data_IF_719342616627
#
_entry.id   IF_719342616627
#
_cell.length_a   1.000
_cell.length_b   1.000
_cell.length_c   1.000
_cell.angle_alpha   90.00
_cell.angle_beta   90.00
_cell.angle_gamma   90.00
#
_symmetry.space_group_name_H-M   'P 1'
#
loop_
_entity.id
_entity.type
_entity.pdbx_description
1 polymer ?
#
# COMPACT_ATOMS: atom_id res chain seq x y z
N UNK A 1 -6.13 -1.23 -33.19
CA UNK A 1 -6.58 -1.77 -31.47
C UNK A 1 -7.48 -0.54 -31.31
N UNK A 2 -8.32 -0.46 -30.62
CA UNK A 2 -8.96 0.90 -29.84
C UNK A 2 -8.66 1.11 -28.50
N UNK A 3 -8.40 2.04 -28.27
CA UNK A 3 -7.35 1.81 -26.99
C UNK A 3 -8.58 2.08 -26.23
N UNK A 4 -8.90 0.97 -25.32
CA UNK A 4 -9.88 1.02 -24.26
C UNK A 4 -10.10 2.31 -23.13
N UNK A 5 -9.26 2.87 -23.04
CA UNK A 5 -9.66 3.87 -21.97
C UNK A 5 -8.47 5.05 -22.63
N UNK A 6 -8.03 6.08 -22.56
CA UNK A 6 -6.97 7.26 -22.23
C UNK A 6 -5.18 6.74 -20.97
N UNK A 7 -4.75 6.18 -21.42
CA UNK A 7 -3.29 6.38 -20.84
C UNK A 7 -2.56 6.31 -21.79
N UNK A 8 -1.20 6.73 -20.80
CA UNK A 8 0.34 6.91 -21.40
C UNK A 8 0.86 5.61 -20.77
N UNK A 9 0.94 4.43 -21.61
CA UNK A 9 1.04 2.95 -20.92
C UNK A 9 1.77 2.46 -22.50
N UNK A 10 2.67 1.77 -22.27
CA UNK A 10 2.79 0.62 -23.11
C UNK A 10 2.06 -0.62 -23.41
N UNK A 11 2.44 -1.29 -22.76
CA UNK A 11 1.90 -2.77 -22.34
C UNK A 11 1.05 -2.72 -20.96
N UNK A 12 -0.34 -3.44 -21.11
CA UNK A 12 -0.84 -3.30 -19.46
C UNK A 12 -0.16 -3.82 -18.43
N UNK A 13 0.67 -5.39 -18.87
CA UNK A 13 1.56 -6.07 -18.41
C UNK A 13 3.01 -5.55 -17.81
N UNK A 14 3.25 -4.42 -18.48
CA UNK A 14 4.88 -3.77 -18.39
C UNK A 14 4.29 -2.54 -17.39
N UNK A 15 3.69 -1.81 -17.15
CA UNK A 15 3.40 -1.07 -16.49
C UNK A 15 4.36 -0.69 -15.30
N UNK A 16 3.82 -1.54 -14.29
CA UNK A 16 4.70 -1.49 -12.97
C UNK A 16 5.86 -1.29 -13.25
N UNK A 17 6.64 -2.54 -14.15
CA UNK A 17 8.10 -2.49 -14.22
C UNK A 17 8.44 -1.11 -14.94
N UNK A 18 7.74 -0.76 -15.84
CA UNK A 18 8.28 0.32 -16.50
C UNK A 18 8.12 1.51 -16.18
N UNK A 19 7.54 1.68 -14.74
CA UNK A 19 6.88 2.80 -13.38
C UNK A 19 8.43 2.68 -13.00
N UNK A 20 8.99 1.67 -12.42
CA UNK A 20 10.43 1.62 -11.31
C UNK A 20 11.44 1.77 -12.26
N UNK A 21 11.18 1.38 -13.39
CA UNK A 21 12.12 2.03 -14.43
C UNK A 21 12.67 3.27 -14.47
N UNK A 22 11.72 3.85 -15.01
CA UNK A 22 11.78 5.54 -15.30
C UNK A 22 11.91 6.30 -13.70
N UNK A 23 11.57 5.62 -13.05
CA UNK A 23 11.79 5.92 -11.19
C UNK A 23 13.04 6.06 -11.11
N UNK A 24 13.83 5.00 -11.15
CA UNK A 24 15.05 4.65 -10.33
C UNK A 24 16.09 5.14 -11.65
N UNK A 25 15.38 5.46 -13.01
CA UNK A 25 16.49 6.37 -13.42
C UNK A 25 16.26 7.76 -13.69
N UNK A 26 15.43 7.86 -13.08
CA UNK A 26 15.47 9.77 -12.23
C UNK A 26 15.70 9.87 -11.23
N UNK A 27 15.87 9.43 -9.91
CA UNK A 27 16.34 9.17 -8.49
C UNK A 27 17.08 8.86 -8.58
N UNK A 28 18.79 8.93 -8.51
CA UNK A 28 20.06 8.52 -8.28
C UNK A 28 20.29 7.60 -6.69
N UNK A 29 19.19 8.14 -5.74
CA UNK A 29 19.31 7.57 -4.60
C UNK A 29 18.21 5.98 -4.32
N UNK A 30 17.51 5.80 -5.79
CA UNK A 30 16.56 4.85 -5.42
C UNK A 30 17.81 3.69 -6.33
N UNK A 31 17.38 2.12 -6.80
CA UNK A 31 17.69 0.98 -7.26
C UNK A 31 16.38 0.04 -7.16
N UNK A 32 16.66 -0.34 -8.20
CA UNK A 32 15.65 -1.81 -8.75
C UNK A 32 16.42 -2.68 -8.26
N UNK A 33 15.80 -3.72 -7.23
CA UNK A 33 16.39 -5.08 -6.97
C UNK A 33 16.63 -5.81 -8.15
N UNK A 34 17.89 -6.41 -7.96
CA UNK A 34 17.87 -7.21 -9.37
C UNK A 34 17.81 -8.69 -9.10
N UNK A 35 16.62 -9.48 -9.89
CA UNK A 35 16.18 -10.96 -9.44
C UNK A 35 15.04 -11.29 -10.64
N UNK A 36 15.25 -10.91 -11.50
CA UNK A 36 13.93 -11.36 -13.00
C UNK A 36 13.43 -12.21 -13.01
N UNK A 37 12.29 -12.21 -13.49
CA UNK A 37 11.23 -10.99 -13.38
C UNK A 37 10.20 -10.17 -12.74
N UNK A 38 9.73 -10.81 -12.02
CA UNK A 38 8.37 -11.09 -10.99
C UNK A 38 8.91 -10.10 -9.22
N UNK A 39 10.17 -10.15 -9.40
CA UNK A 39 10.50 -9.51 -7.82
C UNK A 39 10.46 -7.93 -8.61
N UNK A 40 9.83 -7.22 -7.80
CA UNK A 40 9.46 -5.51 -8.19
C UNK A 40 9.76 -4.69 -7.14
N UNK A 41 10.76 -4.80 -6.86
CA UNK A 41 11.43 -4.25 -5.63
C UNK A 41 12.14 -2.88 -5.57
N UNK A 42 11.95 -1.67 -5.16
CA UNK A 42 12.52 -0.42 -5.00
C UNK A 42 12.97 0.21 -3.64
N UNK A 43 14.34 -0.03 -3.69
CA UNK A 43 14.90 0.14 -2.26
C UNK A 43 16.37 1.31 -2.47
N UNK A 44 16.72 1.57 -1.09
CA UNK A 44 17.64 2.90 -1.25
C UNK A 44 18.99 2.16 -1.55
N UNK A 45 19.86 2.95 -2.55
CA UNK A 45 20.83 2.53 -3.02
C UNK A 45 21.63 3.06 -2.33
N UNK A 46 21.98 3.45 -1.05
CA UNK A 46 22.91 3.16 -0.51
C UNK A 46 22.84 2.37 1.17
N UNK A 47 21.97 1.27 0.63
CA UNK A 47 21.67 0.20 1.66
C UNK A 47 22.20 -1.15 1.02
N UNK A 48 22.79 -2.34 1.58
CA UNK A 48 22.55 -3.36 1.55
C UNK A 48 22.56 -4.13 3.06
N UNK A 49 22.14 -5.28 3.16
CA UNK A 49 21.79 -5.59 3.82
C UNK A 49 22.96 -6.23 4.88
N UNK A 50 23.99 -6.69 4.42
CA UNK A 50 25.37 -6.57 4.65
C UNK A 50 25.86 -5.83 5.97
N UNK A 51 25.86 -4.14 4.90
CA UNK A 51 26.28 -3.46 6.03
C UNK A 51 25.41 -2.17 6.87
N UNK A 52 23.90 -2.81 6.71
CA UNK A 52 22.95 -1.33 7.27
C UNK A 52 22.74 -1.77 8.76
N UNK A 53 23.29 -0.67 9.39
CA UNK A 53 23.24 -0.41 10.88
C UNK A 53 21.84 -0.24 11.92
N UNK A 54 21.02 -0.13 11.12
CA UNK A 54 19.68 0.28 11.67
C UNK A 54 18.82 -0.19 11.45
N UNK A 55 17.55 0.05 11.89
CA UNK A 55 16.41 -0.97 11.66
C UNK A 55 15.65 -0.73 10.10
N UNK A 56 15.82 -1.44 9.10
CA UNK A 56 14.84 -1.60 8.08
C UNK A 56 13.89 -1.21 8.19
N UNK A 57 13.00 0.14 7.45
CA UNK A 57 11.86 -0.09 7.58
C UNK A 57 10.93 -0.17 6.22
N UNK A 58 10.34 -1.60 5.83
CA UNK A 58 9.84 -1.86 4.57
C UNK A 58 7.78 -1.50 4.19
N UNK A 59 7.48 -1.51 3.76
CA UNK A 59 6.05 -1.39 3.19
C UNK A 59 6.11 -1.74 1.75
N UNK A 60 4.84 -1.53 1.04
CA UNK A 60 4.39 -2.11 0.11
C UNK A 60 2.79 -2.36 -0.45
N UNK A 61 2.69 -2.67 -1.53
CA UNK A 61 1.32 -3.44 -1.38
C UNK A 61 1.14 -3.46 -3.08
N UNK A 62 -0.18 -3.56 -4.05
CA UNK A 62 -0.55 -3.18 -4.90
C UNK A 62 -0.18 -1.56 -5.57
N UNK A 63 0.35 -1.56 -7.19
CA UNK A 63 0.79 -0.55 -7.64
C UNK A 63 -0.43 -0.07 -8.08
N UNK A 64 -0.32 1.03 -8.32
CA UNK A 64 -1.47 2.55 -8.81
C UNK A 64 -1.74 3.44 -8.23
N UNK A 65 -0.68 3.11 -7.02
CA UNK A 65 -1.24 4.40 -5.65
C UNK A 65 0.17 5.58 -5.77
N UNK A 66 0.96 5.62 -6.87
CA UNK A 66 2.17 6.25 -6.48
C UNK A 66 2.11 7.64 -6.67
N UNK A 67 2.50 8.24 -5.73
CA UNK A 67 3.92 7.85 -4.96
C UNK A 67 4.07 6.93 -4.21
N UNK A 68 2.79 6.48 -3.87
CA UNK A 68 2.94 5.18 -2.60
C UNK A 68 3.36 3.92 -3.58
N UNK A 69 4.45 3.01 -3.26
CA UNK A 69 4.92 3.31 -1.79
C UNK A 69 6.46 3.72 -2.29
N UNK A 70 6.84 3.24 -3.63
CA UNK A 70 8.31 3.57 -3.76
C UNK A 70 8.66 5.32 -3.98
N UNK A 71 7.73 5.88 -3.96
CA UNK A 71 8.39 7.54 -3.62
C UNK A 71 8.86 7.56 -2.34
N UNK A 72 8.15 6.70 -1.64
CA UNK A 72 8.58 7.08 0.14
C UNK A 72 9.68 6.50 0.39
N UNK A 73 10.82 5.74 -0.34
CA UNK A 73 11.68 5.19 -0.48
C UNK A 73 13.01 6.16 0.29
N UNK A 74 13.60 6.38 1.07
CA UNK A 74 15.01 7.15 0.99
C UNK A 74 15.07 7.47 2.63
N UNK A 75 16.00 7.99 2.79
CA UNK A 75 16.44 8.42 4.13
C UNK A 75 15.52 9.11 4.89
N UNK A 76 15.13 8.43 6.51
CA UNK A 76 14.16 8.71 7.31
C UNK A 76 12.88 8.56 6.81
N UNK A 77 12.42 7.68 5.97
CA UNK A 77 11.20 7.07 5.62
C UNK A 77 11.52 5.47 5.30
N UNK A 78 10.71 4.92 4.37
CA UNK A 78 11.32 3.99 3.69
C UNK A 78 12.70 3.37 3.78
N UNK A 79 12.89 2.29 3.99
CA UNK A 79 14.52 1.38 3.27
C UNK A 79 13.72 0.53 2.10
N UNK A 80 13.07 0.37 1.90
CA UNK A 80 12.43 -0.57 0.35
C UNK A 80 10.77 -0.29 0.48
N UNK A 81 10.37 -0.33 -0.89
CA UNK A 81 8.87 -0.62 -1.22
C UNK A 81 8.78 -1.95 -2.60
N UNK A 82 7.86 -2.67 -1.66
CA UNK A 82 7.87 -3.95 -2.25
C UNK A 82 6.38 -3.94 -2.97
N UNK A 83 6.44 -3.59 -4.47
CA UNK A 83 5.42 -3.17 -5.44
C UNK A 83 4.83 -5.01 -6.48
N UNK A 84 3.49 -4.56 -5.91
CA UNK A 84 2.78 -5.51 -6.37
C UNK A 84 2.50 -5.02 -8.33
N UNK A 85 1.58 -6.23 -8.69
CA UNK A 85 0.72 -5.34 -10.01
C UNK A 85 -0.28 -4.51 -9.41
N UNK A 86 -0.89 -3.83 -10.79
CA UNK A 86 -1.78 -2.54 -10.20
C UNK A 86 -2.80 -2.73 -9.31
N UNK A 87 -2.91 -2.75 -7.89
CA UNK A 87 -3.93 -3.19 -7.11
C UNK A 87 -3.84 -4.72 -7.12
N UNK A 88 -2.86 -5.72 -7.01
CA UNK A 88 -2.90 -6.77 -6.49
C UNK A 88 -1.64 -7.05 -5.14
N UNK A 89 -1.82 -7.61 -4.41
CA UNK A 89 -0.51 -8.19 -3.70
C UNK A 89 0.65 -8.04 -4.16
N UNK A 90 2.04 -7.41 -3.62
CA UNK A 90 3.37 -8.61 -4.06
C UNK A 90 3.00 -10.19 -3.65
N UNK A 91 3.95 -10.46 -4.04
CA UNK A 91 4.15 -12.17 -3.63
C UNK A 91 4.83 -12.32 -2.42
N UNK A 92 5.09 -13.31 -1.83
CA UNK A 92 5.12 -13.66 -0.76
C UNK A 92 7.18 -13.66 -1.08
N UNK A 93 7.65 -14.32 -2.00
CA UNK A 93 9.14 -14.04 -2.58
C UNK A 93 9.85 -12.83 -2.53
N UNK A 94 8.72 -11.63 -3.48
CA UNK A 94 9.27 -10.72 -3.47
C UNK A 94 9.38 -10.21 -1.93
N UNK A 95 8.34 -10.04 -1.65
CA UNK A 95 8.64 -9.31 0.05
C UNK A 95 10.05 -9.85 0.79
N UNK A 96 10.09 -11.49 0.80
CA UNK A 96 10.92 -12.14 1.00
C UNK A 96 12.51 -11.50 0.67
N UNK A 97 12.37 -11.47 -0.88
CA UNK A 97 13.37 -10.82 -1.69
C UNK A 97 13.92 -9.48 -1.24
N UNK A 98 13.12 -8.69 -0.84
CA UNK A 98 13.28 -7.10 0.02
C UNK A 98 13.91 -7.30 1.57
N UNK A 99 13.20 -7.94 2.11
CA UNK A 99 13.48 -7.93 3.36
C UNK A 99 14.85 -8.84 3.52
N UNK A 100 15.32 -9.57 2.76
CA UNK A 100 16.66 -9.95 2.60
C UNK A 100 17.67 -9.39 1.99
N UNK A 101 17.27 -8.43 1.05
CA UNK A 101 18.03 -7.18 0.34
C UNK A 101 18.48 -6.10 1.27
N UNK A 102 18.03 -6.07 2.51
CA UNK A 102 17.66 -4.15 3.42
C UNK A 102 18.08 -4.55 4.29
N UNK A 103 18.05 -5.89 5.16
CA UNK A 103 17.87 -5.90 6.96
C UNK A 103 19.24 -6.44 7.27
N UNK A 104 19.78 -5.69 8.19
CA UNK A 104 20.87 -5.86 8.88
C UNK A 104 20.16 -6.11 9.89
N UNK A 105 21.38 -6.38 11.46
CA UNK A 105 21.49 -7.22 12.36
C UNK A 105 20.26 -6.34 13.27
N UNK A 106 20.19 -5.36 13.17
CA UNK A 106 19.19 -4.57 14.05
C UNK A 106 17.66 -5.09 13.72
N UNK A 107 17.27 -5.60 12.16
CA UNK A 107 15.85 -5.96 12.25
C UNK A 107 15.44 -5.11 11.16
N UNK A 108 14.00 -5.69 10.77
CA UNK A 108 13.54 -4.94 9.82
C UNK A 108 11.74 -4.34 10.56
N UNK A 109 11.44 -3.54 10.37
CA UNK A 109 9.64 -3.26 10.63
C UNK A 109 9.05 -3.16 9.08
N UNK A 110 7.76 -4.22 9.36
CA UNK A 110 6.90 -4.18 8.14
C UNK A 110 6.03 -3.42 8.36
N UNK A 111 5.65 -2.40 7.75
CA UNK A 111 4.29 -1.64 7.99
C UNK A 111 3.51 -2.11 6.58
N UNK A 112 2.20 -2.46 6.94
CA UNK A 112 1.48 -2.97 5.88
C UNK A 112 -0.13 -2.56 5.91
N UNK A 113 -0.57 -1.94 5.16
CA UNK A 113 -2.12 -1.78 4.71
C UNK A 113 -2.81 -2.88 4.56
N UNK A 114 -4.09 -2.63 5.46
CA UNK A 114 -5.26 -3.58 5.57
C UNK A 114 -6.23 -2.79 4.16
N UNK A 115 -7.23 -4.24 3.81
CA UNK A 115 -7.84 -3.86 2.91
C UNK A 115 -9.06 -4.48 3.21
N UNK A 116 -10.18 -3.95 3.35
CA UNK A 116 -11.14 -4.37 3.74
C UNK A 116 -11.94 -4.94 2.10
N UNK A 117 -12.97 -6.62 1.90
CA UNK A 117 -13.91 -6.65 1.52
C UNK A 117 -14.79 -6.89 2.44
N UNK A 118 -15.56 -6.53 2.92
CA UNK A 118 -16.66 -6.85 3.48
C UNK A 118 -17.82 -7.96 2.58
N UNK A 119 -18.06 -9.37 3.38
CA UNK A 119 -18.36 -10.63 2.44
C UNK A 119 -19.87 -9.52 2.13
N UNK A 120 -20.23 -8.86 1.23
CA UNK A 120 -20.96 -8.73 0.83
C UNK A 120 -21.33 -9.40 -0.71
N UNK A 121 -22.59 -10.34 -0.16
CA UNK A 121 -22.91 -11.57 -1.68
C UNK A 121 -23.25 -10.98 -2.46
N UNK A 122 -22.61 -9.87 -3.45
CA UNK A 122 -22.70 -9.70 -4.57
C UNK A 122 -21.83 -10.53 -5.28
N UNK A 123 -22.29 -11.53 -5.64
CA UNK A 123 -21.70 -12.24 -7.04
C UNK A 123 -21.86 -11.65 -7.91
N UNK A 124 -20.71 -10.40 -8.78
CA UNK A 124 -20.55 -10.33 -10.07
C UNK A 124 -20.27 -11.44 -11.07
N UNK A 125 -21.44 -11.48 -11.70
CA UNK A 125 -21.69 -12.90 -12.45
C UNK A 125 -21.37 -11.69 -14.20
N UNK A 126 -19.87 -11.80 -14.39
CA UNK A 126 -19.01 -11.74 -15.58
C UNK A 126 -17.79 -11.40 -15.13
N UNK A 127 -16.99 -12.22 -16.52
CA UNK A 127 -15.48 -11.73 -16.52
C UNK A 127 -14.87 -12.38 -15.10
N UNK A 128 -13.39 -12.80 -15.57
CA UNK A 128 -12.12 -13.52 -14.78
C UNK A 128 -11.80 -12.19 -13.62
N UNK A 129 -12.55 -11.85 -13.05
CA UNK A 129 -12.15 -10.53 -12.30
C UNK A 129 -12.33 -10.76 -10.55
N UNK A 130 -11.34 -10.62 -9.86
CA UNK A 130 -11.10 -10.92 -8.27
C UNK A 130 -10.67 -12.49 -7.62
N UNK A 131 -9.86 -12.79 -8.18
CA UNK A 131 -9.45 -13.76 -7.01
C UNK A 131 -8.03 -12.61 -6.46
N UNK A 132 -8.43 -11.60 -5.59
CA UNK A 132 -8.22 -10.65 -4.94
C UNK A 132 -8.79 -10.34 -3.23
N UNK A 133 -8.57 -11.12 -2.69
CA UNK A 133 -9.32 -11.09 -1.49
C UNK A 133 -8.08 -9.92 -0.75
N UNK A 134 -7.75 -8.91 -0.47
CA UNK A 134 -7.11 -8.03 0.18
C UNK A 134 -6.56 -8.29 1.85
N UNK A 135 -7.49 -9.76 1.93
CA UNK A 135 -6.59 -10.45 3.03
C UNK A 135 -4.92 -10.92 2.53
N UNK A 136 -4.30 -10.71 1.26
CA UNK A 136 -3.06 -10.81 0.10
C UNK A 136 -2.26 -10.38 0.67
N UNK A 137 -2.44 -8.71 1.18
CA UNK A 137 -1.29 -7.97 2.14
C UNK A 137 -1.09 -8.93 3.15
N UNK A 138 -2.10 -8.66 4.23
CA UNK A 138 -2.06 -9.42 5.16
C UNK A 138 -1.16 -11.28 5.70
N UNK A 139 -1.73 -11.59 4.24
CA UNK A 139 -1.51 -13.13 4.72
C UNK A 139 -0.21 -12.94 3.75
N UNK A 140 0.38 -12.52 2.44
CA UNK A 140 1.54 -12.28 2.23
C UNK A 140 2.78 -12.04 2.70
N UNK A 141 2.80 -10.81 3.30
CA UNK A 141 3.65 -10.27 4.26
C UNK A 141 3.50 -11.24 5.90
N UNK A 142 2.87 -11.21 6.53
CA UNK A 142 2.61 -12.32 7.31
C UNK A 142 3.07 -13.71 7.02
N UNK A 143 2.90 -14.26 6.08
CA UNK A 143 3.86 -15.05 5.53
C UNK A 143 5.58 -14.88 5.13
N UNK A 144 5.89 -13.90 4.68
CA UNK A 144 7.07 -13.58 4.39
C UNK A 144 7.47 -13.33 5.55
N UNK A 145 6.87 -12.29 7.04
CA UNK A 145 7.25 -12.06 7.63
C UNK A 145 7.71 -13.79 8.62
N UNK A 146 7.20 -14.49 8.74
CA UNK A 146 7.22 -16.05 9.50
C UNK A 146 8.37 -16.55 8.62
N UNK A 147 8.15 -16.71 7.31
CA UNK A 147 9.84 -16.89 6.99
C UNK A 147 10.53 -16.15 6.93
N UNK A 148 10.84 -15.24 6.79
CA UNK A 148 12.03 -14.34 7.16
C UNK A 148 12.62 -14.98 8.65
N UNK A 149 11.42 -14.75 10.07
CA UNK A 149 11.89 -15.03 11.19
C UNK A 149 12.80 -16.57 11.40
N UNK A 150 11.85 -17.61 10.37
CA UNK A 150 12.47 -18.72 10.08
C UNK A 150 14.04 -18.83 10.10
N UNK A 151 14.53 -17.90 8.95
CA UNK A 151 15.86 -17.64 8.58
C UNK A 151 16.50 -16.83 9.59
N UNK A 152 16.28 -16.46 10.12
CA UNK A 152 17.28 -16.31 11.86
C UNK A 152 16.81 -14.25 11.83
N UNK A 153 15.70 -13.40 10.97
CA UNK A 153 16.10 -11.91 10.92
C UNK A 153 14.83 -12.09 12.00
N UNK A 154 15.54 -11.07 12.76
CA UNK A 154 14.42 -9.89 13.69
C UNK A 154 13.29 -9.19 12.92
N UNK A 155 12.11 -9.70 12.72
CA UNK A 155 11.14 -8.68 12.28
C UNK A 155 9.75 -8.27 12.78
N UNK A 156 9.55 -7.20 12.45
CA UNK A 156 8.18 -6.92 13.78
C UNK A 156 7.28 -6.29 12.43
N UNK A 157 5.89 -6.11 12.95
CA UNK A 157 4.90 -6.35 12.08
C UNK A 157 3.69 -5.01 11.99
N UNK A 158 3.40 -3.78 11.50
CA UNK A 158 2.19 -2.80 12.29
C UNK A 158 1.59 -2.88 11.14
N UNK A 159 0.28 -2.61 11.30
CA UNK A 159 -0.83 -2.82 10.22
C UNK A 159 -1.36 -1.40 10.53
N UNK A 160 -1.50 -0.86 9.24
CA UNK A 160 -2.08 0.11 9.23
C UNK A 160 -3.74 0.57 8.80
N UNK A 161 -4.54 0.62 9.46
CA UNK A 161 -6.12 0.61 9.54
C UNK A 161 -6.58 2.23 9.62
N UNK A 162 -6.54 2.92 9.07
CA UNK A 162 -6.60 4.51 9.54
C UNK A 162 -8.10 5.26 8.86
N UNK A 163 -8.90 3.99 7.92
CA UNK A 163 -9.99 4.62 7.38
C UNK A 163 -11.18 4.65 8.67
N UNK A 164 -11.98 5.79 8.35
CA UNK A 164 -13.09 6.46 9.13
C UNK A 164 -14.24 5.81 8.19
N UNK A 165 -14.16 5.77 7.23
CA UNK A 165 -15.50 5.59 6.46
C UNK A 165 -16.90 4.53 6.96
N UNK A 166 -15.96 3.22 7.62
CA UNK A 166 -16.94 2.03 7.35
C UNK A 166 -16.84 2.60 9.16
N UNK A 167 -17.84 1.66 9.44
CA UNK A 167 -18.43 1.41 11.05
C UNK A 167 -17.06 0.45 11.30
N UNK A 168 -16.27 0.23 12.55
CA UNK A 168 -15.47 -0.48 13.34
C UNK A 168 -16.13 -2.33 13.10
N UNK A 169 -15.31 -3.17 12.11
CA UNK A 169 -16.10 -4.30 11.70
C UNK A 169 -15.54 -4.73 13.02
N UNK A 170 -16.88 -5.59 13.54
CA UNK A 170 -16.87 -6.90 14.61
C UNK A 170 -16.11 -7.97 14.24
N UNK A 171 -15.13 -7.93 13.17
CA UNK A 171 -14.16 -9.11 12.91
C UNK A 171 -12.80 -8.94 12.74
N UNK A 172 -12.50 -9.93 12.14
CA UNK A 172 -10.61 -10.02 12.33
C UNK A 172 -10.17 -9.10 11.61
N UNK A 173 -10.91 -9.02 10.31
CA UNK A 173 -10.42 -8.05 9.33
C UNK A 173 -9.95 -6.67 9.60
N UNK A 174 -10.47 -5.54 10.05
CA UNK A 174 -10.00 -4.32 11.09
C UNK A 174 -10.31 -3.55 9.95
N UNK A 175 -9.71 -2.48 9.53
CA UNK A 175 -10.80 -1.19 9.08
C UNK A 175 -9.37 -1.11 7.96
N UNK A 176 -9.54 -0.37 7.08
CA UNK A 176 -8.76 -0.20 5.76
C UNK A 176 -7.71 0.88 5.89
N UNK A 177 -6.62 0.67 5.65
CA UNK A 177 -5.05 1.50 5.27
C UNK A 177 -5.04 2.14 4.06
N UNK A 178 -5.79 4.02 4.12
CA UNK A 178 -5.09 4.60 2.54
C UNK A 178 -4.38 5.35 3.02
N UNK A 179 -4.29 6.69 3.01
CA UNK A 179 -3.29 7.80 2.81
C UNK A 179 -2.67 7.78 4.42
N UNK A 180 -3.18 7.65 5.70
CA UNK A 180 -2.58 8.04 6.92
C UNK A 180 -1.21 6.95 6.85
N UNK A 181 -1.26 6.02 6.31
CA UNK A 181 0.09 4.95 6.16
C UNK A 181 1.14 6.01 6.05
N UNK A 182 1.43 6.76 4.89
CA UNK A 182 2.60 7.55 5.39
C UNK A 182 2.82 8.46 6.59
N UNK A 183 1.77 8.78 6.81
CA UNK A 183 2.38 9.07 8.54
C UNK A 183 3.31 8.39 9.00
N UNK A 184 2.44 7.29 9.31
CA UNK A 184 2.95 5.73 10.65
C UNK A 184 4.91 5.70 9.09
N UNK A 185 4.59 5.87 8.07
CA UNK A 185 5.87 5.67 7.45
C UNK A 185 6.90 6.46 8.15
N UNK A 186 6.32 7.80 8.04
CA UNK A 186 7.45 8.52 8.41
C UNK A 186 7.96 8.70 10.12
N UNK A 187 7.01 8.89 10.86
CA UNK A 187 7.04 8.18 12.37
C UNK A 187 8.45 6.80 12.38
N UNK A 188 8.02 6.07 11.60
CA UNK A 188 8.83 4.38 11.81
C UNK A 188 10.30 4.67 11.28
N UNK A 189 10.12 5.43 9.85
CA UNK A 189 11.55 5.93 9.38
C UNK A 189 12.23 7.22 10.18
N UNK A 190 11.56 8.30 10.72
CA UNK A 190 12.51 8.69 11.42
C UNK A 190 13.13 8.35 13.04
N UNK A 191 12.08 7.51 13.55
CA UNK A 191 12.72 6.76 14.84
C UNK A 191 13.68 5.85 14.10
N UNK A 192 13.72 4.97 12.83
CA UNK A 192 14.81 4.04 13.09
C UNK A 192 15.95 4.93 12.54
N UNK A 193 16.11 5.69 11.62
CA UNK A 193 16.80 7.06 11.35
C UNK A 193 17.67 7.50 12.72
N UNK A 194 17.00 7.74 13.45
CA UNK A 194 17.63 7.69 14.71
C UNK A 194 18.21 6.70 15.53
N UNK A 195 18.42 5.96 15.42
CA UNK A 195 19.21 4.43 15.48
C UNK A 195 18.45 3.82 16.80
N UNK A 196 17.31 4.06 17.22
CA UNK A 196 16.73 3.34 18.07
C UNK A 196 16.14 1.75 17.61
N UNK A 197 15.86 0.86 18.68
CA UNK A 197 15.71 -0.77 18.77
C UNK A 197 14.48 -0.82 17.88
N UNK A 198 14.42 -1.71 17.22
CA UNK A 198 13.01 -2.24 16.35
C UNK A 198 11.93 -2.69 17.44
N UNK A 199 11.90 -2.35 18.37
CA UNK A 199 11.31 -2.36 19.43
C UNK A 199 10.62 -1.48 19.61
N UNK A 200 11.19 -0.10 19.65
CA UNK A 200 11.01 1.51 20.46
C UNK A 200 10.47 1.42 18.40
N UNK A 201 10.69 1.74 17.60
CA UNK A 201 10.70 1.45 16.20
C UNK A 201 9.02 1.00 16.07
N UNK A 202 8.92 0.13 16.42
CA UNK A 202 7.79 -0.71 16.02
C UNK A 202 6.33 0.00 17.06
N UNK A 203 6.85 0.26 18.59
CA UNK A 203 5.99 1.03 19.31
C UNK A 203 5.35 2.31 18.89
N UNK A 204 6.42 2.92 18.52
CA UNK A 204 5.77 4.33 17.75
C UNK A 204 5.36 3.96 16.77
N UNK A 205 5.62 3.19 15.64
CA UNK A 205 5.28 3.20 14.34
C UNK A 205 3.49 2.67 15.02
N UNK A 206 3.25 1.80 15.38
CA UNK A 206 2.14 1.54 16.52
C UNK A 206 1.46 2.53 16.88
N UNK A 207 1.73 3.53 17.60
CA UNK A 207 1.47 4.06 18.59
C UNK A 207 0.66 5.58 17.32
N UNK A 208 1.07 5.51 16.18
CA UNK A 208 0.98 6.58 14.89
C UNK A 208 0.01 5.54 14.51
N UNK A 209 -0.61 4.43 14.16
CA UNK A 209 -1.74 3.71 13.66
C UNK A 209 -2.72 3.77 14.54
N UNK A 210 -2.69 3.85 15.76
CA UNK A 210 -3.73 3.75 16.57
C UNK A 210 -4.13 5.25 17.12
N UNK A 211 -3.78 6.14 16.19
CA UNK A 211 -4.66 7.73 16.17
C UNK A 211 -4.31 8.11 15.33
N UNK A 212 -4.24 7.89 13.81
CA UNK A 212 -4.35 8.48 12.36
C UNK A 212 -5.55 8.31 11.87
N UNK A 213 -6.79 9.01 11.53
CA UNK A 213 -7.81 8.58 10.61
C UNK A 213 -8.10 9.23 9.64
N UNK A 214 -8.16 8.68 8.69
CA UNK A 214 -8.76 8.70 7.35
C UNK A 214 -10.13 8.85 6.81
N UNK A 215 -10.37 9.58 5.79
CA UNK A 215 -11.66 9.51 5.03
C UNK A 215 -11.79 9.89 3.98
N UNK A 216 -11.83 9.43 2.65
CA UNK A 216 -11.84 9.69 1.80
C UNK A 216 -13.42 10.12 0.90
N UNK A 217 -13.45 10.99 -0.68
CA UNK A 217 -14.86 10.73 -0.74
C UNK A 217 -14.28 11.03 -2.46
N UNK A 218 -14.80 10.05 -3.30
CA UNK A 218 -14.46 10.52 -4.60
C UNK A 218 -16.03 10.82 -5.64
N UNK A 219 -15.49 11.37 -6.79
CA UNK A 219 -16.49 12.14 -7.80
C UNK A 219 -16.61 11.01 -8.86
N UNK A 220 -15.46 10.36 -9.09
CA UNK A 220 -15.55 8.67 -10.18
C UNK A 220 -14.97 7.67 -9.63
N UNK A 221 -14.86 7.05 -10.26
CA UNK A 221 -13.86 5.27 -9.93
C UNK A 221 -12.93 5.70 -11.10
N UNK A 222 -11.86 4.90 -10.79
CA UNK A 222 -10.04 4.92 -10.80
C UNK A 222 -10.48 4.11 -12.19
N UNK A 223 -9.83 3.93 -13.20
CA UNK A 223 -9.90 3.26 -14.45
C UNK A 223 -8.38 1.89 -14.82
N UNK A 224 -8.63 0.93 -14.90
CA UNK A 224 -7.69 0.19 -14.53
C UNK A 224 -6.64 -0.39 -15.93
N UNK A 225 -5.65 -0.52 -16.45
CA UNK A 225 -4.68 -0.51 -16.86
C UNK A 225 -5.63 -1.38 -18.00
N UNK A 226 -5.80 -1.29 -19.45
CA UNK A 226 -6.56 -2.18 -20.46
C UNK A 226 -7.66 -2.52 -20.15
N UNK A 227 -8.52 -1.86 -19.26
CA UNK A 227 -9.75 -1.79 -18.85
C UNK A 227 -10.53 -0.83 -19.13
N UNK A 228 -11.88 -0.85 -19.13
CA UNK A 228 -13.03 0.05 -19.41
C UNK A 228 -13.19 1.13 -18.25
N UNK A 229 -13.30 2.08 -18.61
CA UNK A 229 -14.05 3.06 -17.19
C UNK A 229 -15.78 2.56 -17.14
N UNK A 230 -15.24 1.76 -15.52
CA UNK A 230 -16.81 1.70 -15.32
C UNK A 230 -17.70 3.51 -14.57
N UNK A 231 -18.90 3.38 -14.92
CA UNK A 231 -19.66 4.43 -14.57
C UNK A 231 -20.79 4.25 -13.55
N UNK A 232 -20.20 3.42 -12.59
CA UNK A 232 -20.99 2.60 -11.78
C UNK A 232 -21.49 4.34 -10.50
N UNK A 233 -21.10 5.37 -10.62
CA UNK A 233 -21.60 6.27 -10.00
C UNK A 233 -22.71 7.25 -10.31
N UNK A 234 -22.49 7.23 -12.07
CA UNK A 234 -23.57 7.87 -12.60
C UNK A 234 -23.20 9.54 -12.88
N UNK A 235 -23.89 10.24 -13.28
CA UNK A 235 -24.16 11.90 -13.39
C UNK A 235 -24.13 12.66 -12.24
N UNK A 236 -23.45 13.48 -11.80
CA UNK A 236 -23.58 14.10 -10.16
C UNK A 236 -23.93 13.71 -9.12
N UNK A 237 -23.34 12.20 -9.03
CA UNK A 237 -23.26 11.49 -7.97
C UNK A 237 -21.86 11.32 -7.27
N UNK A 238 -21.39 11.66 -6.01
CA UNK A 238 -19.98 10.91 -5.16
C UNK A 238 -20.94 10.09 -4.50
N UNK A 239 -19.38 9.35 -4.04
CA UNK A 239 -19.30 8.63 -3.07
C UNK A 239 -18.64 8.78 -1.74
N UNK A 240 -19.16 8.35 -0.61
CA UNK A 240 -18.02 8.69 0.44
C UNK A 240 -17.61 7.50 1.05
N UNK A 241 -16.23 7.55 1.61
CA UNK A 241 -15.66 6.57 1.69
C UNK A 241 -15.08 5.48 0.51
N UNK A 242 -14.81 5.68 -0.74
CA UNK A 242 -14.27 5.40 -1.21
C UNK A 242 -12.97 4.44 -1.46
N UNK A 243 -12.87 3.15 -1.53
CA UNK A 243 -11.40 2.59 -0.87
C UNK A 243 -10.65 3.14 -2.54
N UNK A 244 -9.67 2.72 -2.02
CA UNK A 244 -8.06 3.27 -2.96
C UNK A 244 -8.04 2.57 -4.06
N UNK A 245 -8.61 1.37 -4.13
CA UNK A 245 -8.64 -0.14 -5.24
C UNK A 245 -10.45 0.40 -5.87
N UNK A 246 -10.66 1.27 -5.72
CA UNK A 246 -12.50 1.24 -6.02
C UNK A 246 -13.43 0.47 -5.21
N UNK A 247 -13.48 0.03 -3.88
CA UNK A 247 -13.87 -0.88 -3.02
C UNK A 247 -15.32 -0.01 -2.78
N UNK A 248 -16.31 -0.82 -2.83
CA UNK A 248 -17.50 0.17 -2.50
C UNK A 248 -17.13 1.29 -0.88
N UNK A 249 -17.56 2.51 -0.58
CA UNK A 249 -17.99 2.97 0.17
C UNK A 249 -18.79 2.98 1.37
N UNK A 250 -19.07 4.05 2.17
CA UNK A 250 -20.08 3.72 3.05
C UNK A 250 -21.59 4.02 2.63
N UNK A 251 -22.01 5.48 1.52
CA UNK A 251 -22.77 5.70 1.05
C UNK A 251 -22.81 6.37 -0.87
N UNK A 252 -23.51 5.90 -1.28
CA UNK A 252 -23.59 6.64 -2.60
C UNK A 252 -24.66 7.86 -2.28
N UNK A 253 -24.21 9.33 -3.04
CA UNK A 253 -25.06 10.53 -2.51
C UNK A 253 -25.18 11.14 -3.80
N UNK A 254 -25.92 12.29 -4.04
CA UNK A 254 -26.10 13.56 -4.64
C UNK A 254 -24.65 14.20 -4.67
N UNK A 255 -24.10 14.83 -5.12
CA UNK A 255 -22.94 15.88 -5.05
C UNK A 255 -23.78 17.04 -4.33
N UNK A 256 -22.70 17.28 -3.23
CA UNK A 256 -22.89 18.61 -2.31
C UNK A 256 -21.97 19.42 -2.43
N UNK A 257 -22.47 20.46 -2.23
CA UNK A 257 -21.42 21.82 -2.10
C UNK A 257 -20.14 21.20 -1.00
N UNK A 258 -18.65 21.21 -0.90
CA UNK A 258 -18.07 21.33 -0.57
C UNK A 258 -17.96 21.14 0.73
N UNK A 259 -18.58 22.16 1.59
CA UNK A 259 -18.86 22.94 2.56
C UNK A 259 -19.86 21.49 3.55
N UNK A 260 -20.46 20.99 2.92
CA UNK A 260 -21.10 19.96 3.66
C UNK A 260 -20.49 18.87 3.24
N UNK A 261 -20.05 18.72 2.72
CA UNK A 261 -19.18 17.27 1.96
C UNK A 261 -17.79 17.06 3.29
N UNK A 262 -17.12 18.02 3.34
CA UNK A 262 -16.03 18.65 4.45
C UNK A 262 -16.92 18.47 5.86
N UNK A 263 -17.89 18.68 6.04
CA UNK A 263 -18.54 18.84 7.45
C UNK A 263 -18.85 17.55 7.99
N UNK A 264 -19.48 16.95 6.68
CA UNK A 264 -19.40 15.05 7.06
C UNK A 264 -18.30 14.36 7.18
N UNK A 265 -17.03 14.34 6.52
CA UNK A 265 -16.19 14.17 6.57
C UNK A 265 -15.42 14.27 8.29
N UNK A 266 -15.71 15.77 8.34
CA UNK A 266 -14.69 15.60 10.02
C UNK A 266 -15.47 14.97 11.09
N UNK A 267 -16.81 15.19 11.05
CA UNK A 267 -18.06 14.42 11.66
C UNK A 267 -17.48 12.70 11.71
N UNK A 268 -17.21 12.27 10.70
CA UNK A 268 -16.57 11.06 10.65
C UNK A 268 -15.41 10.46 11.38
N UNK A 269 -14.39 11.57 11.06
CA UNK A 269 -12.99 11.33 11.22
C UNK A 269 -12.48 11.29 13.15
#
# INVERSE_FOLDING_TARGET
MAFQGKKLINNPNDVVTEFIEGLVETYQGLQYLDGFPEVKVVLRADVSGATYDKVAVISGGGSGHEPAQAGYVGEGLLTASICGDVFASPTVDSILAGIRAVTGPMGCLLVVTVLLYPESGYRFVGIDCCIGNYTGDRLNFGLAAEQARSEGYKIETVIVGDDCALPKSQGIAGRRGLAGTILVNKVAGAVAAAGLSLAEVASEAKRASEVVGTMGVALSVCTLPGQVTSDRLGPGKMELGLGIHGEPGAAVADLQPVDVVVTHVLKQI
#
